data_IF_078363639896
#
_entry.id   IF_078363639896
#
_cell.length_a   1.000
_cell.length_b   1.000
_cell.length_c   1.000
_cell.angle_alpha   90.00
_cell.angle_beta   90.00
_cell.angle_gamma   90.00
#
_symmetry.space_group_name_H-M   'P 1'
#
loop_
_entity.id
_entity.type
_entity.pdbx_description
1 polymer ?
#
# COMPACT_ATOMS: atom_id res chain seq x y z
N UNK A 1 -46.45 27.68 -53.85
CA UNK A 1 -45.47 27.65 -52.36
C UNK A 1 -44.63 26.76 -51.60
N UNK A 2 -43.96 26.61 -51.69
CA UNK A 2 -42.84 25.29 -51.96
C UNK A 2 -42.28 25.81 -49.87
N UNK A 3 -42.48 24.86 -49.00
CA UNK A 3 -42.47 24.33 -47.73
C UNK A 3 -40.56 24.27 -48.12
N UNK A 4 -39.57 24.97 -47.53
CA UNK A 4 -38.22 25.01 -47.19
C UNK A 4 -37.72 24.53 -46.19
N UNK A 5 -37.65 23.33 -45.39
CA UNK A 5 -37.35 23.16 -44.31
C UNK A 5 -35.73 23.08 -44.09
N UNK A 6 -34.98 23.63 -43.42
CA UNK A 6 -33.66 24.22 -42.90
C UNK A 6 -33.57 23.15 -42.34
N UNK A 7 -32.23 22.51 -43.11
CA UNK A 7 -31.78 21.03 -42.25
C UNK A 7 -31.06 21.68 -41.32
N UNK A 8 -31.02 21.71 -40.16
CA UNK A 8 -30.06 22.56 -39.12
C UNK A 8 -28.78 21.13 -38.90
N UNK A 9 -27.96 20.53 -39.70
CA UNK A 9 -26.62 20.48 -39.66
C UNK A 9 -26.05 20.26 -38.48
N UNK A 10 -26.54 19.58 -37.75
CA UNK A 10 -25.58 19.83 -35.55
C UNK A 10 -24.30 18.37 -36.58
N UNK A 11 -23.22 18.79 -36.16
CA UNK A 11 -21.78 18.07 -36.63
C UNK A 11 -22.47 16.99 -35.70
N UNK A 12 -22.87 15.40 -36.74
CA UNK A 12 -22.85 14.14 -35.98
C UNK A 12 -21.00 13.73 -34.83
N UNK A 13 -21.32 13.84 -33.60
CA UNK A 13 -20.16 13.34 -33.11
C UNK A 13 -19.36 12.17 -33.98
N UNK A 14 -18.03 12.84 -34.26
CA UNK A 14 -16.96 12.08 -35.20
C UNK A 14 -16.75 10.73 -34.25
N UNK A 15 -17.13 9.49 -34.71
CA UNK A 15 -16.01 8.72 -34.13
C UNK A 15 -15.36 8.51 -33.12
N UNK A 16 -15.56 8.71 -32.08
CA UNK A 16 -14.92 8.86 -30.75
C UNK A 16 -13.90 8.03 -30.91
N UNK A 17 -12.02 8.75 -30.73
CA UNK A 17 -11.37 8.33 -31.62
C UNK A 17 -10.78 6.76 -30.66
N UNK A 18 -10.91 6.01 -31.50
CA UNK A 18 -10.84 4.51 -30.84
C UNK A 18 -9.75 4.45 -29.90
N UNK A 19 -10.47 3.93 -28.46
CA UNK A 19 -9.45 4.30 -28.22
C UNK A 19 -8.26 2.88 -28.08
N UNK A 20 -6.59 3.58 -28.09
CA UNK A 20 -5.82 2.44 -28.99
C UNK A 20 -5.51 1.49 -27.67
N UNK A 21 -5.71 0.17 -28.20
CA UNK A 21 -5.99 -1.45 -28.04
C UNK A 21 -4.66 -1.50 -27.21
N UNK A 22 -3.55 0.01 -27.09
CA UNK A 22 -2.20 -0.37 -26.90
C UNK A 22 -1.64 0.25 -25.50
N UNK A 23 -2.94 0.98 -24.80
CA UNK A 23 -2.49 0.98 -23.47
C UNK A 23 -1.93 -0.02 -23.02
N UNK A 24 -0.84 -0.74 -22.16
CA UNK A 24 -0.22 -1.70 -21.89
C UNK A 24 -1.04 -1.51 -20.95
N UNK A 25 -1.47 -3.36 -20.13
CA UNK A 25 -2.21 -3.92 -19.17
C UNK A 25 -1.88 -2.97 -17.67
N UNK A 26 -0.53 -2.78 -17.67
CA UNK A 26 -0.18 -2.30 -16.27
C UNK A 26 -0.42 -0.40 -16.17
N UNK A 27 -0.49 0.24 -17.32
CA UNK A 27 -0.59 1.47 -17.68
C UNK A 27 -2.29 1.55 -17.22
N UNK A 28 -3.00 0.43 -17.46
CA UNK A 28 -4.22 0.62 -17.52
C UNK A 28 -4.41 0.40 -15.82
N UNK A 29 -4.05 -0.57 -15.21
CA UNK A 29 -3.61 -0.50 -14.03
C UNK A 29 -3.95 0.49 -13.14
N UNK A 30 -2.47 1.55 -13.54
CA UNK A 30 -2.06 2.75 -12.71
C UNK A 30 -2.99 3.40 -12.58
N UNK A 31 -3.94 4.07 -14.07
CA UNK A 31 -4.28 4.96 -14.65
C UNK A 31 -6.10 4.48 -13.18
N UNK A 32 -6.22 3.15 -13.12
CA UNK A 32 -7.51 3.29 -12.43
C UNK A 32 -7.22 3.50 -10.95
N UNK A 33 -5.82 2.69 -10.64
CA UNK A 33 -5.64 2.43 -9.38
C UNK A 33 -5.58 4.49 -8.72
N UNK A 34 -4.74 5.47 -9.71
CA UNK A 34 -4.64 6.59 -9.32
C UNK A 34 -6.10 7.46 -9.85
N UNK A 35 -6.85 6.91 -9.84
CA UNK A 35 -8.73 7.41 -10.13
C UNK A 35 -9.17 6.88 -8.49
N UNK A 36 -8.97 5.90 -8.18
CA UNK A 36 -9.71 5.01 -7.13
C UNK A 36 -9.01 5.40 -5.79
N UNK A 37 -7.83 5.83 -5.53
CA UNK A 37 -7.38 5.95 -4.47
C UNK A 37 -6.66 7.49 -4.05
N UNK A 38 -6.23 7.29 -2.64
CA UNK A 38 -5.70 8.84 -2.39
C UNK A 38 -4.21 8.73 -2.76
N UNK A 39 -3.36 9.73 -2.85
CA UNK A 39 -2.33 9.54 -3.08
C UNK A 39 -1.72 8.64 -1.18
N UNK A 40 -2.31 8.97 0.15
CA UNK A 40 -1.76 8.33 1.07
C UNK A 40 -2.22 6.74 1.29
N UNK A 41 -3.48 6.43 0.38
CA UNK A 41 -3.94 5.08 0.17
C UNK A 41 -2.80 4.67 -0.11
N UNK A 42 -2.66 5.21 -1.61
CA UNK A 42 -1.49 4.07 -2.28
C UNK A 42 0.15 3.98 -1.62
N UNK A 43 0.20 5.14 -0.86
CA UNK A 43 1.61 4.76 -0.12
C UNK A 43 1.26 3.74 1.27
N UNK A 44 0.28 3.63 1.21
CA UNK A 44 0.01 2.60 2.53
C UNK A 44 -0.23 1.21 1.95
N UNK A 45 -0.72 0.84 0.82
CA UNK A 45 -1.06 -0.19 -0.13
C UNK A 45 1.06 -0.75 -0.07
N UNK A 46 0.90 0.20 -1.09
CA UNK A 46 2.68 -0.18 -1.56
C UNK A 46 3.63 -0.22 0.17
N UNK A 47 3.32 0.09 1.17
CA UNK A 47 3.80 -0.28 2.60
C UNK A 47 3.67 -1.95 2.89
N UNK A 48 2.51 -1.97 2.93
CA UNK A 48 1.73 -3.24 3.11
C UNK A 48 2.55 -4.45 2.30
N UNK A 49 2.58 -4.05 0.77
CA UNK A 49 2.49 -5.04 -0.01
C UNK A 49 3.97 -5.44 -0.06
N UNK A 50 4.74 -4.35 -0.08
CA UNK A 50 6.35 -4.68 0.34
C UNK A 50 6.89 -4.95 1.26
N UNK A 51 5.96 -4.94 2.37
CA UNK A 51 6.42 -5.46 3.85
C UNK A 51 6.24 -6.86 3.51
N UNK A 52 5.09 -7.41 2.91
CA UNK A 52 4.60 -8.78 3.26
C UNK A 52 5.80 -9.34 2.15
N UNK A 53 5.77 -8.81 0.84
CA UNK A 53 6.53 -9.48 -0.25
C UNK A 53 8.25 -9.23 0.48
N UNK A 54 8.81 -8.82 0.98
CA UNK A 54 9.83 -8.61 1.72
C UNK A 54 10.58 -9.74 3.00
N UNK A 55 8.98 -9.32 3.68
CA UNK A 55 9.52 -10.46 4.57
C UNK A 55 9.17 -11.99 4.47
N UNK A 56 8.15 -12.05 2.92
CA UNK A 56 8.04 -13.46 2.67
C UNK A 56 9.40 -14.12 2.05
N UNK A 57 9.99 -12.65 1.26
CA UNK A 57 11.03 -13.64 0.79
C UNK A 57 12.38 -13.63 1.61
N UNK A 58 12.49 -12.76 2.43
CA UNK A 58 13.64 -13.11 3.19
C UNK A 58 13.34 -14.17 3.88
N UNK A 59 12.21 -14.61 4.82
CA UNK A 59 12.10 -15.68 5.42
C UNK A 59 12.17 -17.18 4.40
N UNK A 60 11.89 -17.21 3.35
CA UNK A 60 11.93 -17.78 2.34
C UNK A 60 13.28 -18.41 1.87
N UNK A 61 14.36 -17.02 1.51
CA UNK A 61 15.97 -17.33 1.49
C UNK A 61 16.37 -17.79 2.78
N UNK A 62 16.00 -17.39 3.90
CA UNK A 62 16.86 -17.57 5.17
C UNK A 62 16.64 -19.91 5.33
N UNK A 63 15.33 -19.67 5.18
CA UNK A 63 14.97 -21.58 5.34
C UNK A 63 15.65 -22.26 3.92
N UNK A 64 16.20 -21.31 2.89
CA UNK A 64 16.49 -21.62 1.64
C UNK A 64 18.11 -21.86 2.09
N UNK A 65 18.56 -20.74 2.71
CA UNK A 65 20.15 -21.17 3.10
C UNK A 65 20.51 -22.46 4.54
N UNK A 66 19.30 -22.10 5.40
CA UNK A 66 19.61 -23.35 6.22
C UNK A 66 19.15 -24.73 6.16
N UNK A 67 18.77 -25.07 4.78
CA UNK A 67 18.03 -26.36 4.55
C UNK A 67 19.10 -26.78 3.39
N UNK A 68 19.83 -25.87 3.55
CA UNK A 68 20.96 -26.46 2.55
C UNK A 68 20.56 -26.04 0.46
N UNK A 69 19.82 -26.56 0.44
CA UNK A 69 19.06 -26.32 -0.98
C UNK A 69 19.18 -24.74 -1.58
N UNK A 70 19.85 -23.88 -0.88
CA UNK A 70 20.18 -22.75 -1.69
C UNK A 70 21.50 -22.48 -1.69
N UNK A 71 22.30 -22.35 -2.84
CA UNK A 71 23.87 -22.41 -2.92
C UNK A 71 24.07 -21.15 -2.03
N UNK A 72 23.38 -19.63 -1.70
CA UNK A 72 24.20 -18.70 -1.28
C UNK A 72 24.27 -19.05 0.22
N UNK A 73 25.57 -18.15 0.55
CA UNK A 73 25.74 -18.37 1.91
C UNK A 73 25.37 -16.81 2.66
N UNK A 74 25.73 -16.70 3.96
CA UNK A 74 25.21 -15.78 4.92
C UNK A 74 26.00 -14.71 4.44
N UNK A 75 25.49 -13.06 4.66
CA UNK A 75 26.24 -12.32 4.55
C UNK A 75 27.24 -11.66 5.45
N UNK A 76 28.35 -11.44 5.14
CA UNK A 76 29.21 -11.50 6.47
C UNK A 76 30.36 -9.90 5.64
N UNK A 77 30.59 -8.86 6.91
CA UNK A 77 31.38 -7.89 7.03
C UNK A 77 32.61 -8.15 7.74
N UNK A 78 34.20 -7.78 7.01
CA UNK A 78 34.91 -8.14 8.01
C UNK A 78 34.84 -9.42 9.44
N UNK A 79 34.38 -10.46 9.25
CA UNK A 79 34.56 -11.98 10.15
C UNK A 79 33.50 -11.39 11.05
N UNK A 80 32.40 -10.71 10.87
CA UNK A 80 31.28 -10.24 11.50
C UNK A 80 29.82 -10.31 10.52
N UNK A 81 28.81 -11.45 10.96
CA UNK A 81 27.61 -11.34 10.84
C UNK A 81 26.88 -10.20 10.77
N UNK A 82 26.63 -9.68 9.72
CA UNK A 82 25.59 -8.34 9.30
C UNK A 82 24.08 -8.74 9.40
N UNK A 83 23.40 -8.91 10.48
CA UNK A 83 22.22 -8.90 10.46
C UNK A 83 21.24 -7.55 9.33
N UNK A 84 20.76 -8.24 8.50
CA UNK A 84 19.53 -7.43 8.07
C UNK A 84 18.94 -6.58 8.12
N UNK A 85 18.74 -6.80 9.72
CA UNK A 85 18.12 -5.46 10.40
C UNK A 85 18.54 -4.29 10.10
N UNK A 86 19.91 -4.21 10.24
CA UNK A 86 20.61 -3.22 10.03
C UNK A 86 20.59 -2.08 8.79
N UNK A 87 19.92 -3.37 8.01
CA UNK A 87 20.09 -2.38 6.56
C UNK A 87 18.56 -1.85 6.73
N UNK A 88 17.29 -3.14 7.54
CA UNK A 88 16.63 -2.09 7.73
C UNK A 88 16.29 -0.30 8.69
N UNK A 89 16.87 -0.60 9.60
CA UNK A 89 17.34 0.45 10.19
C UNK A 89 17.83 1.79 9.42
N UNK A 90 18.81 0.89 8.57
CA UNK A 90 19.17 2.92 7.92
C UNK A 90 18.16 2.65 7.09
N UNK A 91 17.62 2.15 6.67
CA UNK A 91 16.24 2.40 5.61
C UNK A 91 15.31 3.46 5.98
N UNK A 92 15.24 2.70 7.30
CA UNK A 92 13.94 3.58 7.90
C UNK A 92 14.34 4.70 8.52
N UNK A 93 15.48 5.13 8.82
CA UNK A 93 16.37 6.42 9.04
C UNK A 93 16.52 7.37 7.97
N UNK A 94 16.61 6.71 6.83
CA UNK A 94 16.71 7.35 5.41
C UNK A 94 14.98 8.34 5.59
N UNK A 95 14.32 7.10 5.54
CA UNK A 95 12.46 7.53 5.51
C UNK A 95 12.36 8.24 6.12
N UNK A 96 12.60 8.56 7.74
CA UNK A 96 12.42 9.28 8.69
C UNK A 96 13.37 11.35 7.88
N UNK A 97 14.04 10.50 7.49
CA UNK A 97 14.48 11.93 7.10
C UNK A 97 14.06 12.87 5.40
N UNK A 98 13.48 12.03 5.15
CA UNK A 98 12.86 12.53 4.33
C UNK A 98 11.26 13.07 4.73
N UNK A 99 10.82 12.60 6.01
CA UNK A 99 9.79 13.05 6.52
C UNK A 99 9.92 14.24 7.41
N UNK A 100 11.58 13.85 8.50
CA UNK A 100 11.16 15.67 8.69
C UNK A 100 11.85 16.98 7.68
N UNK A 101 12.41 16.12 6.40
CA UNK A 101 12.46 17.22 5.30
C UNK A 101 10.92 18.08 5.16
N UNK A 102 10.03 17.01 5.32
CA UNK A 102 8.20 18.13 5.01
C UNK A 102 8.54 17.85 3.48
N UNK A 103 8.72 17.12 2.53
CA UNK A 103 8.56 17.58 0.90
C UNK A 103 7.05 17.06 0.87
N UNK A 104 5.96 17.87 0.76
CA UNK A 104 5.08 17.50 0.43
C UNK A 104 4.91 16.66 -1.04
N UNK A 105 5.80 16.50 -2.19
CA UNK A 105 5.87 15.69 -3.25
C UNK A 105 5.93 14.26 -2.70
N UNK A 106 6.69 14.15 -1.66
CA UNK A 106 7.01 12.95 -0.87
C UNK A 106 6.37 12.37 -0.24
N UNK A 107 5.51 12.77 0.65
CA UNK A 107 4.98 13.01 1.68
C UNK A 107 3.65 12.11 0.62
N UNK A 108 3.34 10.88 1.15
CA UNK A 108 2.52 9.72 0.15
C UNK A 108 2.75 9.56 -1.12
N UNK A 109 3.98 9.35 -1.01
CA UNK A 109 4.50 9.14 -2.41
C UNK A 109 4.51 7.34 -2.63
N UNK A 110 4.38 6.73 -3.62
CA UNK A 110 4.06 5.44 -3.56
C UNK A 110 5.36 4.65 -2.88
N UNK A 111 6.29 5.13 -4.08
CA UNK A 111 7.73 4.58 -3.50
C UNK A 111 8.50 4.98 -2.10
N UNK A 112 8.36 6.12 -1.24
CA UNK A 112 8.29 6.09 -0.21
C UNK A 112 7.47 5.01 1.05
N UNK A 113 5.97 4.69 0.46
CA UNK A 113 5.91 4.10 1.58
C UNK A 113 6.28 2.33 1.15
N UNK A 114 6.71 2.31 -0.12
CA UNK A 114 7.50 1.01 -0.48
C UNK A 114 8.93 0.44 0.01
N UNK A 115 9.63 1.64 -0.14
CA UNK A 115 10.97 1.40 1.10
C UNK A 115 10.52 1.59 2.37
N UNK A 116 9.49 2.18 3.15
CA UNK A 116 8.88 1.87 4.75
C UNK A 116 8.83 0.36 4.57
N UNK A 117 8.11 0.13 3.98
CA UNK A 117 7.54 -1.40 4.21
C UNK A 117 8.62 -2.15 3.94
N UNK A 118 9.42 -2.15 3.21
CA UNK A 118 10.69 -3.12 3.20
C UNK A 118 11.57 -2.79 4.14
N UNK A 119 12.10 -1.48 4.82
CA UNK A 119 12.67 -1.62 5.40
C UNK A 119 12.09 -1.95 7.29
N UNK A 120 10.65 -2.18 7.34
CA UNK A 120 10.32 -2.59 8.23
C UNK A 120 10.35 -3.74 8.40
N UNK A 121 10.16 -4.37 6.94
CA UNK A 121 9.84 -6.01 7.52
C UNK A 121 11.28 -6.56 7.32
N UNK A 122 12.32 -5.54 7.06
CA UNK A 122 13.92 -6.39 7.29
C UNK A 122 13.73 -5.99 9.11
N UNK A 123 13.65 -5.68 9.55
CA UNK A 123 13.78 -5.40 11.45
C UNK A 123 13.22 -6.50 11.87
N UNK A 124 11.16 -6.57 10.95
CA UNK A 124 10.34 -7.26 12.04
C UNK A 124 11.10 -9.16 11.60
N UNK A 125 11.80 -8.90 10.96
CA UNK A 125 12.18 -10.61 10.72
C UNK A 125 13.65 -10.98 11.75
N UNK A 126 14.10 -10.57 11.94
CA UNK A 126 15.04 -10.86 12.74
C UNK A 126 14.69 -9.91 14.67
N UNK A 127 13.39 -9.67 14.50
CA UNK A 127 12.68 -8.98 15.76
C UNK A 127 12.98 -9.56 17.21
N UNK A 128 12.85 -10.89 16.96
CA UNK A 128 13.42 -11.93 18.10
C UNK A 128 15.00 -11.93 18.50
N UNK A 129 15.92 -11.62 17.55
CA UNK A 129 17.16 -11.27 17.87
C UNK A 129 17.24 -9.53 18.44
N UNK A 130 16.63 -8.88 18.10
CA UNK A 130 16.86 -7.59 18.75
C UNK A 130 16.59 -7.22 19.78
N UNK A 131 15.17 -8.24 20.45
CA UNK A 131 15.06 -8.32 22.11
C UNK A 131 15.89 -9.49 22.85
N UNK A 132 16.69 -9.95 22.52
CA UNK A 132 17.85 -11.04 22.61
C UNK A 132 17.31 -11.57 23.47
N UNK A 133 15.99 -12.12 22.72
CA UNK A 133 14.99 -13.48 23.27
C UNK A 133 15.39 -14.22 23.74
N UNK A 134 16.60 -14.56 24.23
CA UNK A 134 17.40 -15.82 24.62
C UNK A 134 16.77 -16.96 25.45
N UNK A 135 15.62 -17.55 25.00
CA UNK A 135 15.22 -18.65 25.42
C UNK A 135 14.29 -18.16 27.02
N UNK A 136 14.27 -17.17 27.31
CA UNK A 136 13.36 -16.92 28.77
C UNK A 136 11.84 -16.05 28.56
N UNK A 137 10.88 -16.07 27.35
CA UNK A 137 10.03 -16.65 27.16
C UNK A 137 8.93 -17.30 26.72
N UNK A 138 9.19 -18.28 26.21
CA UNK A 138 8.70 -19.33 25.82
C UNK A 138 8.42 -19.50 24.13
N UNK A 139 9.26 -19.53 23.59
CA UNK A 139 9.45 -19.99 22.05
C UNK A 139 10.14 -20.25 21.26
N UNK A 140 10.12 -20.69 20.12
CA UNK A 140 11.17 -21.09 18.98
C UNK A 140 12.12 -19.55 18.43
N UNK A 141 12.80 -18.95 18.59
CA UNK A 141 12.99 -17.40 18.33
C UNK A 141 12.50 -17.10 16.98
N UNK A 142 12.62 -18.26 15.86
CA UNK A 142 11.81 -17.74 14.47
C UNK A 142 10.15 -17.69 14.29
N UNK A 143 9.40 -18.20 15.31
CA UNK A 143 7.93 -17.80 15.40
C UNK A 143 7.50 -16.64 15.92
N UNK A 144 7.83 -16.13 17.02
CA UNK A 144 8.02 -14.57 17.26
C UNK A 144 8.08 -13.13 16.56
N UNK A 145 9.45 -13.64 15.57
CA UNK A 145 8.93 -12.55 14.19
C UNK A 145 7.86 -13.15 13.45
N UNK A 146 7.25 -14.33 13.34
CA UNK A 146 6.81 -14.90 12.39
C UNK A 146 5.04 -14.17 13.01
N UNK A 147 5.01 -14.46 14.45
CA UNK A 147 3.33 -13.34 14.85
C UNK A 147 3.11 -12.27 14.65
N UNK A 148 4.34 -11.55 14.76
CA UNK A 148 4.56 -10.05 14.81
C UNK A 148 4.19 -9.68 13.46
N UNK A 149 4.81 -10.17 12.27
CA UNK A 149 4.88 -9.74 11.03
C UNK A 149 3.64 -10.21 10.44
N UNK A 150 2.78 -11.31 10.95
CA UNK A 150 1.76 -11.51 10.18
C UNK A 150 0.49 -10.64 11.55
N UNK A 151 0.75 -9.90 12.39
CA UNK A 151 0.04 -9.26 13.20
C UNK A 151 0.00 -7.82 12.81
N UNK A 152 1.34 -7.06 12.50
CA UNK A 152 1.50 -6.40 11.39
C UNK A 152 0.64 -6.24 9.96
N UNK A 153 0.94 -7.22 9.18
CA UNK A 153 0.05 -7.50 7.88
C UNK A 153 -1.44 -7.91 8.35
N UNK A 154 -1.75 -8.06 9.28
CA UNK A 154 -3.21 -8.40 9.25
C UNK A 154 -3.97 -7.18 9.94
N UNK A 155 -3.27 -6.43 10.57
CA UNK A 155 -3.55 -5.17 11.42
C UNK A 155 -3.87 -3.70 10.28
N UNK A 156 -2.21 -3.96 9.65
CA UNK A 156 -3.06 -3.05 8.36
C UNK A 156 -3.92 -3.06 7.12
N UNK A 157 -3.61 -4.59 6.87
CA UNK A 157 -4.55 -4.65 6.02
C UNK A 157 -6.21 -4.94 6.34
N UNK A 158 -6.27 -5.11 7.54
CA UNK A 158 -8.17 -4.60 8.10
C UNK A 158 -7.78 -3.36 8.50
N UNK A 159 -6.92 -2.07 8.53
CA UNK A 159 -7.00 -0.85 8.63
C UNK A 159 -7.02 -0.52 7.12
N UNK A 160 -6.55 -1.01 6.19
CA UNK A 160 -6.96 -0.78 4.73
C UNK A 160 -8.22 -0.64 4.11
N UNK A 161 -9.06 -2.32 4.43
CA UNK A 161 -10.33 -2.65 4.30
C UNK A 161 -11.40 -2.38 4.84
N UNK A 162 -10.86 -2.10 6.06
CA UNK A 162 -12.04 -1.61 7.29
C UNK A 162 -12.28 -0.08 7.33
N UNK A 163 -11.53 1.04 7.45
CA UNK A 163 -11.69 2.34 7.53
C UNK A 163 -12.42 2.84 6.19
N UNK A 164 -12.48 2.50 5.01
CA UNK A 164 -13.31 3.10 3.87
C UNK A 164 -14.84 3.12 4.15
N UNK A 165 -15.00 1.88 5.09
CA UNK A 165 -16.48 1.52 5.09
C UNK A 165 -16.92 2.04 6.36
N UNK A 166 -15.78 2.03 7.23
CA UNK A 166 -16.97 2.96 8.24
C UNK A 166 -17.31 4.35 8.04
N UNK A 167 -16.06 4.97 7.50
CA UNK A 167 -16.69 6.05 7.06
C UNK A 167 -17.29 6.84 6.30
N UNK A 168 -17.43 6.13 5.43
CA UNK A 168 -19.17 5.85 4.84
C UNK A 168 -20.25 5.50 5.41
N UNK A 169 -20.46 4.97 6.17
CA UNK A 169 -21.46 4.49 6.80
C UNK A 169 -21.95 6.18 8.09
N UNK A 170 -20.78 6.48 8.44
CA UNK A 170 -20.52 7.94 9.25
C UNK A 170 -21.03 8.69 8.68
N UNK A 171 -21.17 8.66 7.18
CA UNK A 171 -21.73 9.98 6.19
C UNK A 171 -22.67 9.76 6.12
N UNK A 172 -23.49 8.52 5.62
CA UNK A 172 -24.35 8.35 5.09
C UNK A 172 -25.38 8.45 6.93
N UNK A 173 -25.08 8.27 8.39
CA UNK A 173 -26.22 8.34 9.30
C UNK A 173 -26.15 9.70 9.93
N UNK A 174 -25.07 10.25 9.35
CA UNK A 174 -24.58 12.03 9.91
C UNK A 174 -26.01 12.72 8.74
N UNK A 175 -26.13 12.27 7.84
CA UNK A 175 -26.69 13.38 6.85
C UNK A 175 -28.39 13.54 7.20
N UNK A 176 -28.60 14.85 7.78
CA UNK A 176 -30.42 14.44 8.68
C UNK A 176 -31.19 14.53 7.13
N UNK A 177 -32.47 13.86 7.43
CA UNK A 177 -33.18 13.86 6.64
C UNK A 177 -33.80 14.69 5.77
N UNK A 178 -33.44 14.64 3.92
CA UNK A 178 -33.90 15.78 3.54
C UNK A 178 -35.48 16.60 3.84
N UNK A 179 -35.72 17.30 4.51
CA UNK A 179 -36.82 18.12 4.58
C UNK A 179 -37.32 17.83 3.01
N UNK A 180 -38.89 17.39 3.07
CA UNK A 180 -39.21 17.47 1.25
C UNK A 180 -39.73 18.89 1.15
N UNK A 181 -40.33 19.64 0.46
CA UNK A 181 -40.62 21.04 0.16
C UNK A 181 -42.33 21.15 0.71
N UNK A 182 -41.81 21.83 1.85
CA UNK A 182 -43.02 22.01 2.32
C UNK A 182 -44.39 22.78 1.42
N UNK A 183 -45.34 21.45 1.16
CA UNK A 183 -46.35 22.57 0.48
C UNK A 183 -46.70 23.75 1.04
N UNK A 184 -46.54 25.40 0.85
CA UNK A 184 -47.09 26.10 1.00
C UNK A 184 -48.32 25.80 -0.02
N UNK A 185 -49.60 25.23 0.54
CA UNK A 185 -50.55 25.04 -0.40
C UNK A 185 -51.18 26.64 0.84
N UNK A 186 -51.30 27.57 0.12
CA UNK A 186 -52.22 28.14 0.69
C UNK A 186 -53.21 28.18 -0.16
N UNK A 187 -54.67 28.14 1.27
CA UNK A 187 -55.64 28.43 1.72
C UNK A 187 -56.24 29.12 2.81
#
# INVERSE_FOLDING_TARGET
MSQQTEDNGLPTPGPDPVRSPAECLPARWRATLDRRTSPLQRSLLATWLSFGATFGTVRFLTHGIRGGWLPWGNISAKGRHLHHYNIGIATLAGVGLVAVRGDAKLTGHPGVGAVYGAGAALIADEFALLLDLQDVYWAKEGRISVDLSFGILSGLGAYLTAVPFWHELAKVTARPPRRGPVGVEAA
#
